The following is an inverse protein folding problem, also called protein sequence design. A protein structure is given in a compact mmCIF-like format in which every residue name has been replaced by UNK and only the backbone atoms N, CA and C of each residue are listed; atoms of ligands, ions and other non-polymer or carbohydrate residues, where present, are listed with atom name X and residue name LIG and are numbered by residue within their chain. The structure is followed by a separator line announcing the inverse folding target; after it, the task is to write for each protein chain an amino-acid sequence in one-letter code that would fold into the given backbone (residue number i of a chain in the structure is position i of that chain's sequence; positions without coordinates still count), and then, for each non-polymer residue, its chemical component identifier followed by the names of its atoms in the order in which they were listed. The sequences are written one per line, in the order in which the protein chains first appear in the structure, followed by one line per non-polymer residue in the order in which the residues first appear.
data_IF_693470761697
#
_entry.id   IF_693470761697
#
_cell.length_a   1.000
_cell.length_b   1.000
_cell.length_c   1.000
_cell.angle_alpha   90.00
_cell.angle_beta   90.00
_cell.angle_gamma   90.00
#
_symmetry.space_group_name_H-M   'P 1'
#
loop_
_entity.id
_entity.type
_entity.pdbx_description
1 polymer ?
#
# COMPACT_ATOMS: atom_id res chain seq x y z
N UNK A 1 19.42 24.75 9.35
CA UNK A 1 18.53 23.79 8.26
C UNK A 1 17.30 23.04 8.84
N UNK A 2 16.32 23.29 8.16
CA UNK A 2 15.27 22.45 8.44
C UNK A 2 15.18 21.09 8.09
N UNK A 3 15.05 20.44 9.86
CA UNK A 3 15.01 19.38 8.75
C UNK A 3 13.62 18.49 7.94
N UNK A 4 14.02 18.03 7.14
CA UNK A 4 13.43 17.45 6.31
C UNK A 4 12.89 16.33 6.34
N UNK A 5 12.48 15.49 6.99
CA UNK A 5 11.82 13.91 7.08
C UNK A 5 11.20 13.56 6.25
N UNK A 6 10.27 14.29 4.93
CA UNK A 6 10.35 13.13 3.76
C UNK A 6 11.45 12.66 2.93
N UNK A 7 12.70 13.80 2.85
CA UNK A 7 14.05 13.37 2.31
C UNK A 7 14.32 12.02 3.40
N UNK A 8 14.64 12.24 4.22
CA UNK A 8 15.29 11.33 5.23
C UNK A 8 14.88 9.77 5.24
N UNK A 9 13.13 10.19 5.30
CA UNK A 9 12.59 8.73 5.28
C UNK A 9 12.92 7.84 3.76
N UNK A 10 12.75 8.76 2.59
CA UNK A 10 12.97 8.44 1.43
C UNK A 10 14.22 7.85 1.13
N UNK A 11 15.48 8.49 1.95
CA UNK A 11 16.69 8.04 1.78
C UNK A 11 16.98 6.66 2.59
N UNK A 12 15.99 6.34 3.60
CA UNK A 12 16.39 5.31 4.69
C UNK A 12 15.56 4.20 4.05
N UNK A 13 13.99 4.57 3.54
CA UNK A 13 13.55 3.28 3.75
C UNK A 13 13.15 3.19 2.00
N UNK A 14 13.37 3.99 1.46
CA UNK A 14 13.10 3.87 -0.17
C UNK A 14 12.06 4.77 -0.73
N UNK A 15 11.45 4.62 -2.20
CA UNK A 15 10.23 5.21 -2.81
C UNK A 15 8.62 5.47 -1.65
N UNK A 16 8.56 6.72 -1.42
CA UNK A 16 6.85 6.71 -0.79
C UNK A 16 5.77 5.93 -1.74
N UNK A 17 5.18 5.33 -1.29
CA UNK A 17 3.99 4.32 -2.24
C UNK A 17 2.93 4.62 -1.35
N UNK A 18 3.14 5.39 -0.42
CA UNK A 18 1.15 5.26 0.10
C UNK A 18 1.88 6.75 1.49
N UNK A 19 0.29 7.65 1.30
CA UNK A 19 1.12 8.54 2.71
C UNK A 19 -1.01 8.75 2.90
N UNK A 20 -0.96 8.60 4.10
CA UNK A 20 -1.98 9.79 5.17
C UNK A 20 -1.89 10.33 5.85
N UNK A 21 -2.77 11.37 6.60
CA UNK A 21 -2.68 12.23 7.85
C UNK A 21 -3.96 12.67 8.34
N UNK A 22 -3.90 13.07 9.75
CA UNK A 22 -4.81 13.51 10.14
C UNK A 22 -4.67 14.55 11.38
N UNK A 23 -5.08 15.87 11.31
CA UNK A 23 -4.68 16.19 12.29
C UNK A 23 -5.63 16.90 13.54
N UNK A 24 -5.18 17.45 14.39
CA UNK A 24 -6.41 17.95 15.62
C UNK A 24 -5.33 19.42 16.59
N UNK A 25 -6.28 20.15 16.39
CA UNK A 25 -5.65 21.60 16.79
C UNK A 25 -3.98 21.31 16.29
N UNK A 26 -2.92 22.05 17.16
CA UNK A 26 -1.50 21.93 16.47
C UNK A 26 -0.80 20.79 15.83
N UNK A 27 -1.38 19.51 16.58
CA UNK A 27 -0.95 18.00 16.01
C UNK A 27 -1.62 17.45 14.71
N UNK A 28 -0.20 16.98 14.69
CA UNK A 28 -0.79 16.00 13.07
C UNK A 28 -0.16 14.35 13.37
N UNK A 29 -0.96 13.28 12.97
CA UNK A 29 -0.40 12.13 12.32
C UNK A 29 -0.07 12.04 11.66
N UNK A 30 0.73 11.28 10.24
CA UNK A 30 1.54 10.77 9.66
C UNK A 30 1.08 9.70 9.61
N UNK A 31 0.85 9.25 8.47
CA UNK A 31 0.92 7.30 8.26
C UNK A 31 1.98 7.87 6.82
N UNK A 32 3.03 6.94 6.58
CA UNK A 32 3.54 6.64 5.34
C UNK A 32 4.16 5.56 5.04
N UNK A 33 4.06 4.56 4.04
CA UNK A 33 4.35 3.72 3.51
C UNK A 33 5.37 4.21 2.37
N UNK A 34 6.71 3.25 2.88
CA UNK A 34 8.05 2.84 1.83
C UNK A 34 8.31 1.72 1.46
N UNK A 35 8.38 1.68 0.04
CA UNK A 35 9.31 0.47 -0.77
C UNK A 35 10.42 0.56 -0.91
N UNK A 36 11.22 -0.68 -0.84
CA UNK A 36 12.62 -0.02 -1.25
C UNK A 36 13.00 -1.23 -2.59
N UNK A 37 14.06 -1.01 -3.42
CA UNK A 37 14.69 -1.74 -4.67
C UNK A 37 14.77 -3.16 -4.68
N UNK A 38 14.42 -3.50 -3.21
CA UNK A 38 14.70 -4.84 -2.84
C UNK A 38 13.38 -5.49 -2.48
N UNK A 39 12.26 -5.09 -2.61
CA UNK A 39 10.75 -5.56 -2.29
C UNK A 39 10.20 -5.34 -0.85
N UNK A 40 11.34 -4.61 -0.20
CA UNK A 40 11.05 -4.51 1.47
C UNK A 40 9.95 -3.51 1.68
N UNK A 41 9.25 -3.78 2.52
CA UNK A 41 8.10 -2.28 3.20
C UNK A 41 8.83 -1.90 4.37
N UNK A 42 7.99 -0.56 4.14
CA UNK A 42 8.34 0.25 5.92
C UNK A 42 7.05 1.28 5.88
N UNK A 43 6.16 0.80 7.17
CA UNK A 43 5.38 2.07 7.35
C UNK A 43 5.49 3.09 8.78
N UNK A 44 5.58 4.19 8.26
CA UNK A 44 6.08 4.85 9.66
C UNK A 44 4.82 5.76 9.86
N UNK A 45 4.57 5.48 11.20
CA UNK A 45 3.41 6.26 11.93
C UNK A 45 4.05 7.69 13.10
N UNK A 46 3.87 8.86 12.55
CA UNK A 46 4.39 10.12 13.34
C UNK A 46 3.74 10.71 13.57
N UNK A 47 3.51 11.04 15.21
CA UNK A 47 2.76 12.06 15.76
C UNK A 47 4.13 13.11 16.09
N UNK A 48 3.31 14.32 15.55
CA UNK A 48 4.16 15.89 15.70
C UNK A 48 3.25 16.80 15.61
N UNK A 49 3.95 18.01 16.12
CA UNK A 49 3.10 19.21 16.89
C UNK A 49 3.64 20.35 16.44
N UNK A 50 3.53 21.20 16.31
CA UNK A 50 4.00 22.75 15.85
C UNK A 50 3.98 23.24 17.69
N UNK A 51 5.13 23.55 17.72
CA UNK A 51 5.52 23.99 18.90
C UNK A 51 6.01 25.55 18.62
N UNK A 52 6.02 26.89 19.27
CA UNK A 52 6.46 28.52 19.44
C UNK A 52 7.50 28.06 20.02
N UNK A 53 8.14 28.83 19.67
CA UNK A 53 9.93 28.70 20.38
C UNK A 53 10.31 30.08 19.93
N UNK A 54 11.18 30.37 21.66
CA UNK A 54 11.62 31.75 20.92
C UNK A 54 13.24 31.71 21.07
N UNK A 55 14.02 32.27 20.33
CA UNK A 55 15.21 32.57 20.07
C UNK A 55 15.60 33.71 19.77
N UNK A 56 16.84 34.10 20.00
CA UNK A 56 17.11 35.28 20.20
C UNK A 56 16.24 36.66 20.08
N UNK A 57 14.80 36.63 21.25
CA UNK A 57 13.84 37.34 20.96
C UNK A 57 12.88 37.26 20.07
N UNK A 58 12.91 36.23 19.12
CA UNK A 58 12.43 36.11 17.82
C UNK A 58 11.79 34.79 17.93
N UNK A 59 10.22 35.38 17.83
CA UNK A 59 9.01 33.80 17.77
C UNK A 59 9.33 33.16 16.02
N UNK A 60 9.64 31.50 16.78
CA UNK A 60 9.80 30.68 15.61
C UNK A 60 8.80 29.74 15.72
N UNK A 61 8.04 29.35 15.02
CA UNK A 61 7.28 28.02 15.05
C UNK A 61 7.80 26.46 14.27
N UNK A 62 8.28 25.82 15.04
CA UNK A 62 8.96 24.83 14.15
C UNK A 62 8.02 23.16 14.49
N UNK A 63 8.20 22.29 13.78
CA UNK A 63 7.48 20.93 14.06
C UNK A 63 8.32 20.01 14.81
N UNK A 64 7.72 19.71 16.02
CA UNK A 64 8.17 18.65 16.99
C UNK A 64 7.66 17.56 16.47
N UNK A 65 8.75 16.12 16.72
CA UNK A 65 8.00 14.70 16.57
C UNK A 65 8.13 14.37 18.03
N UNK A 66 6.93 14.12 18.15
CA UNK A 66 6.17 13.51 19.82
C UNK A 66 6.67 11.87 20.01
N UNK A 67 6.05 11.26 18.95
CA UNK A 67 6.34 9.90 18.92
C UNK A 67 6.48 9.61 17.16
N UNK A 68 7.37 8.07 17.15
CA UNK A 68 7.38 7.38 16.08
C UNK A 68 7.57 6.09 16.33
N UNK A 69 6.76 5.45 15.27
CA UNK A 69 6.56 3.74 15.23
C UNK A 69 7.02 3.75 14.02
N UNK A 70 7.70 2.76 13.70
CA UNK A 70 8.49 2.07 12.63
C UNK A 70 7.81 0.43 12.33
N UNK A 71 7.25 -0.12 11.11
CA UNK A 71 6.61 -1.39 11.14
C UNK A 71 7.37 -1.95 9.51
N UNK A 72 8.26 -2.39 9.79
CA UNK A 72 9.02 -2.81 8.98
C UNK A 72 9.39 -4.41 8.47
N UNK A 73 9.53 -4.87 7.06
CA UNK A 73 9.20 -6.19 6.35
C UNK A 73 10.46 -5.87 5.40
N UNK A 74 10.78 -7.51 5.29
CA UNK A 74 11.60 -7.41 3.84
C UNK A 74 11.13 -7.75 2.63
N UNK A 75 9.88 -7.93 2.86
CA UNK A 75 8.71 -8.93 1.49
C UNK A 75 7.14 -8.25 1.80
N UNK A 76 6.41 -7.89 0.72
CA UNK A 76 5.11 -7.57 1.27
C UNK A 76 4.23 -8.79 1.84
N UNK A 77 4.86 -10.15 1.84
CA UNK A 77 3.89 -11.05 2.67
C UNK A 77 4.30 -11.03 3.89
N UNK A 78 5.50 -10.81 4.81
CA UNK A 78 5.68 -10.33 5.89
C UNK A 78 5.08 -8.85 6.20
N UNK A 79 5.42 -8.60 5.49
CA UNK A 79 4.81 -6.77 5.90
C UNK A 79 3.46 -7.11 5.61
N UNK A 80 2.71 -7.74 5.17
CA UNK A 80 0.64 -7.32 5.49
C UNK A 80 0.87 -8.39 6.58
N UNK A 81 1.29 -9.28 6.98
CA UNK A 81 1.50 -10.22 8.37
C UNK A 81 1.99 -10.05 9.57
N UNK A 82 2.94 -8.70 9.44
CA UNK A 82 3.32 -7.73 10.48
C UNK A 82 2.33 -7.09 11.77
N UNK A 83 3.11 -7.22 13.27
CA UNK A 83 2.08 -6.49 13.91
C UNK A 83 2.30 -4.94 13.84
N UNK A 84 0.73 -4.60 13.93
CA UNK A 84 1.26 -3.07 13.63
C UNK A 84 0.76 -2.17 15.11
N UNK A 85 1.09 -1.31 15.03
CA UNK A 85 0.77 -0.61 16.45
C UNK A 85 -1.12 -0.66 16.59
N UNK A 86 -1.44 -0.47 17.66
CA UNK A 86 -2.96 -0.12 18.13
C UNK A 86 -3.25 1.19 18.28
N UNK A 87 -3.18 1.67 16.57
CA UNK A 87 -3.20 3.17 16.52
C UNK A 87 -4.04 3.21 15.60
N UNK A 88 -4.88 4.52 15.59
CA UNK A 88 -6.41 4.95 14.65
C UNK A 88 -5.85 4.81 13.01
N UNK A 89 -4.67 5.55 13.20
CA UNK A 89 -3.98 5.35 11.47
C UNK A 89 -3.51 4.20 11.18
N UNK A 90 -2.84 3.18 11.94
CA UNK A 90 -2.33 1.90 11.59
C UNK A 90 -4.21 1.01 11.11
N UNK A 91 -4.57 1.22 11.73
CA UNK A 91 -6.35 0.62 11.46
C UNK A 91 -6.96 1.15 10.24
N UNK A 92 -6.81 2.41 9.68
CA UNK A 92 -7.12 2.68 8.82
C UNK A 92 -6.10 2.49 7.61
N UNK A 93 -4.59 2.49 7.72
CA UNK A 93 -3.85 1.77 6.72
C UNK A 93 -4.31 0.45 6.40
N UNK A 94 -4.83 -0.10 7.61
CA UNK A 94 -4.89 -2.06 7.33
C UNK A 94 -6.69 -1.95 6.15
N UNK A 95 -7.17 -0.64 6.05
CA UNK A 95 -8.47 -0.19 5.41
C UNK A 95 -8.50 0.20 4.32
N UNK A 96 -7.39 0.58 3.81
CA UNK A 96 -7.59 1.28 2.34
C UNK A 96 -7.02 0.27 1.26
N UNK A 97 -7.59 1.15 -0.06
CA UNK A 97 -7.36 0.34 -1.13
C UNK A 97 -5.67 0.06 -1.44
N UNK A 98 -4.92 1.08 -0.78
CA UNK A 98 -3.23 0.32 -0.82
C UNK A 98 -2.96 -0.66 -0.01
N UNK A 99 -3.65 -1.16 0.95
CA UNK A 99 -3.37 -2.17 1.65
C UNK A 99 -3.79 -3.51 1.22
N UNK A 100 -5.27 -3.53 0.64
CA UNK A 100 -5.95 -4.43 -0.18
C UNK A 100 -5.07 -4.76 -1.69
N UNK A 101 -4.73 -3.84 -2.22
CA UNK A 101 -3.53 -3.95 -3.28
C UNK A 101 -2.56 -5.01 -2.94
N UNK A 102 -1.97 -4.61 -1.65
CA UNK A 102 -0.83 -5.73 -1.23
C UNK A 102 -1.06 -7.19 -0.90
N UNK A 103 -1.81 -7.16 -0.40
CA UNK A 103 -2.63 -8.39 -0.21
C UNK A 103 -3.07 -9.09 -1.82
N UNK A 104 -3.03 -8.51 -2.51
CA UNK A 104 -3.72 -9.52 -3.59
C UNK A 104 -1.80 -9.64 -4.67
N UNK A 105 -1.08 -8.66 -4.21
CA UNK A 105 0.29 -8.66 -4.68
C UNK A 105 0.89 -10.07 -4.01
N UNK A 106 0.94 -10.28 -2.63
CA UNK A 106 1.43 -11.22 -1.88
C UNK A 106 0.57 -12.41 -2.33
N UNK A 107 -0.71 -12.49 -2.78
CA UNK A 107 -1.18 -13.97 -2.89
C UNK A 107 -0.72 -14.53 -4.34
N UNK A 108 -0.29 -13.39 -5.58
CA UNK A 108 -0.06 -13.75 -6.36
C UNK A 108 1.26 -14.11 -6.49
N UNK A 109 1.85 -13.45 -5.44
CA UNK A 109 3.88 -14.20 -5.50
C UNK A 109 3.86 -15.36 -5.04
N UNK A 110 2.70 -15.74 -4.14
CA UNK A 110 2.70 -17.18 -3.39
C UNK A 110 1.86 -18.02 -4.34
N UNK A 111 1.56 -17.94 -5.39
CA UNK A 111 0.40 -18.93 -6.34
C UNK A 111 1.91 -18.89 -7.27
N UNK A 112 2.62 -17.62 -7.77
CA UNK A 112 3.47 -18.17 -8.62
C UNK A 112 5.07 -19.30 -8.02
N UNK A 113 5.29 -18.45 -6.73
CA UNK A 113 5.98 -19.71 -5.92
C UNK A 113 5.53 -20.96 -6.04
N UNK A 114 4.39 -21.36 -5.74
CA UNK A 114 3.57 -23.11 -5.39
C UNK A 114 3.94 -23.25 -7.02
N UNK A 115 3.44 -23.12 -8.07
CA UNK A 115 3.13 -23.49 -9.58
C UNK A 115 4.19 -22.67 -10.45
N UNK A 116 5.68 -23.64 -10.57
CA UNK A 116 6.76 -23.23 -11.60
C UNK A 116 6.36 -23.32 -12.29
N UNK A 117 6.83 -22.25 -13.69
CA UNK A 117 6.63 -22.16 -15.02
C UNK A 117 5.49 -21.38 -15.54
N UNK A 118 4.95 -20.62 -14.58
CA UNK A 118 4.01 -19.32 -14.64
C UNK A 118 4.63 -18.01 -14.86
N UNK A 119 5.91 -18.27 -14.84
CA UNK A 119 6.55 -17.04 -14.84
C UNK A 119 6.18 -15.66 -15.65
N UNK A 120 5.33 -15.53 -16.20
CA UNK A 120 4.66 -15.00 -17.20
C UNK A 120 3.20 -14.53 -16.60
N UNK A 121 2.42 -13.94 -17.97
CA UNK A 121 0.73 -13.77 -17.63
C UNK A 121 0.52 -13.40 -16.29
N UNK A 122 -0.78 -13.43 -15.99
CA UNK A 122 -1.66 -12.82 -15.10
C UNK A 122 -2.01 -14.40 -14.01
N UNK A 123 -1.95 -13.90 -13.38
CA UNK A 123 -2.64 -14.34 -11.79
C UNK A 123 -4.16 -13.96 -11.39
N UNK A 124 -5.41 -15.13 -12.04
CA UNK A 124 -6.25 -14.75 -11.46
C UNK A 124 -6.26 -14.66 -9.71
N UNK A 125 -7.49 -13.94 -9.10
CA UNK A 125 -7.49 -14.08 -7.43
C UNK A 125 -9.21 -13.39 -7.24
N UNK A 126 -9.91 -14.22 -7.24
CA UNK A 126 -11.45 -13.94 -6.81
C UNK A 126 -11.57 -14.52 -4.82
N UNK A 127 -11.99 -13.61 -4.64
CA UNK A 127 -12.53 -13.34 -2.76
C UNK A 127 -11.62 -13.44 -2.20
N UNK A 128 -10.01 -12.92 -2.47
CA UNK A 128 -8.84 -13.01 -1.83
C UNK A 128 -8.05 -13.92 -1.96
N UNK A 129 -8.16 -15.06 -2.98
CA UNK A 129 -7.63 -16.24 -3.31
C UNK A 129 -7.26 -16.28 -4.69
N UNK A 130 -5.71 -16.85 -4.71
CA UNK A 130 -5.72 -17.14 -6.24
C UNK A 130 -6.19 -18.48 -6.80
N UNK A 131 -6.83 -18.37 -7.65
CA UNK A 131 -7.87 -19.51 -8.30
C UNK A 131 -7.30 -19.95 -9.79
N UNK A 132 -6.61 -19.32 -10.11
CA UNK A 132 -5.48 -19.54 -11.55
C UNK A 132 -4.65 -18.69 -12.21
N UNK A 133 -4.03 -19.22 -13.24
CA UNK A 133 -3.19 -18.26 -14.02
C UNK A 133 -3.19 -18.19 -15.83
N UNK A 134 -3.47 -17.18 -16.28
CA UNK A 134 -3.70 -17.13 -17.73
C UNK A 134 -2.90 -16.71 -17.97
N UNK A 135 -2.02 -17.23 -19.73
CA UNK A 135 -0.96 -16.74 -20.13
C UNK A 135 -1.16 -15.34 -20.16
N UNK A 136 -2.31 -13.99 -20.78
CA UNK A 136 -2.43 -12.80 -20.88
C UNK A 136 -4.00 -12.61 -20.45
N UNK A 137 -4.41 -11.32 -20.14
CA UNK A 137 -5.58 -10.76 -20.09
C UNK A 137 -6.64 -10.95 -20.94
N UNK A 138 -7.07 -11.43 -20.31
CA UNK A 138 -8.33 -12.29 -21.61
C UNK A 138 -10.11 -11.21 -21.42
N UNK A 139 -10.79 -11.97 -22.19
CA UNK A 139 -12.23 -11.19 -21.94
C UNK A 139 -12.32 -11.29 -20.67
N UNK A 140 -13.35 -10.03 -20.09
CA UNK A 140 -13.89 -9.78 -18.63
C UNK A 140 -15.30 -10.44 -18.65
N UNK A 141 -15.66 -11.05 -19.84
CA UNK A 141 -17.05 -11.67 -19.66
C UNK A 141 -16.81 -13.12 -19.59
N UNK A 142 -15.20 -13.92 -18.88
CA UNK A 142 -15.51 -15.07 -18.75
C UNK A 142 -14.98 -15.24 -17.14
N UNK A 143 -14.84 -14.21 -16.54
CA UNK A 143 -14.76 -13.87 -14.93
C UNK A 143 -15.82 -13.51 -14.13
N UNK A 144 -15.60 -13.73 -12.97
CA UNK A 144 -16.58 -13.11 -11.97
C UNK A 144 -16.93 -12.05 -11.55
N UNK A 145 -17.34 -11.13 -11.77
CA UNK A 145 -17.42 -9.69 -11.10
C UNK A 145 -17.10 -9.66 -9.83
N UNK A 146 -16.01 -8.63 -9.42
CA UNK A 146 -14.85 -8.75 -8.40
C UNK A 146 -14.02 -9.26 -8.67
N UNK A 147 -13.45 -10.45 -9.62
CA UNK A 147 -12.30 -11.06 -10.04
C UNK A 147 -11.30 -10.00 -10.00
N UNK A 148 -10.10 -10.09 -9.84
CA UNK A 148 -8.77 -9.63 -9.87
C UNK A 148 -7.97 -10.29 -10.76
N UNK A 149 -7.17 -9.92 -11.68
CA UNK A 149 -5.87 -10.16 -12.54
C UNK A 149 -4.78 -9.52 -12.42
N UNK A 150 -3.37 -9.81 -11.93
CA UNK A 150 -2.21 -9.43 -11.23
C UNK A 150 -1.19 -10.13 -12.60
N UNK A 151 -0.54 -8.92 -13.22
CA UNK A 151 0.44 -9.17 -14.35
C UNK A 151 1.57 -9.51 -13.59
N UNK A 152 2.90 -9.70 -14.16
CA UNK A 152 4.07 -9.75 -14.00
C UNK A 152 4.88 -8.68 -13.28
N UNK A 153 4.39 -7.02 -13.56
CA UNK A 153 5.02 -5.97 -13.59
C UNK A 153 4.29 -5.39 -12.31
N UNK A 154 3.17 -6.38 -11.58
CA UNK A 154 2.08 -5.81 -10.24
C UNK A 154 1.27 -4.82 -10.66
N UNK A 155 0.63 -4.86 -12.22
CA UNK A 155 -0.44 -4.17 -12.97
C UNK A 155 -1.69 -5.27 -12.14
N UNK A 156 -2.72 -4.28 -11.78
CA UNK A 156 -3.93 -4.90 -10.94
C UNK A 156 -4.96 -4.31 -11.65
N UNK A 157 -5.90 -5.67 -12.53
CA UNK A 157 -7.10 -5.12 -13.02
C UNK A 157 -8.44 -6.05 -12.30
N UNK A 158 -9.40 -5.46 -12.04
CA UNK A 158 -10.80 -5.51 -11.39
C UNK A 158 -11.60 -6.03 -12.46
N UNK A 159 -12.64 -7.31 -12.36
CA UNK A 159 -13.68 -7.49 -13.29
C UNK A 159 -14.87 -6.86 -13.05
N UNK A 160 -15.45 -5.56 -13.64
CA UNK A 160 -16.49 -4.76 -13.17
C UNK A 160 -17.43 -5.19 -13.76
N UNK A 161 -18.67 -4.49 -13.22
CA UNK A 161 -19.79 -5.11 -13.33
C UNK A 161 -20.55 -6.31 -14.19
N UNK A 162 -21.57 -6.36 -14.80
CA UNK A 162 -22.05 -7.70 -14.88
C UNK A 162 -22.89 -8.49 -13.77
N UNK A 163 -22.58 -9.99 -13.71
CA UNK A 163 -23.43 -10.70 -12.83
C UNK A 163 -23.15 -12.02 -13.12
N UNK A 164 -23.78 -12.99 -12.40
CA UNK A 164 -22.91 -14.09 -12.21
C UNK A 164 -23.20 -15.05 -13.24
N UNK A 165 -24.33 -15.03 -14.01
CA UNK A 165 -24.30 -15.53 -15.14
C UNK A 165 -23.73 -15.16 -16.24
N UNK A 166 -23.98 -13.42 -16.49
CA UNK A 166 -23.19 -12.91 -17.84
C UNK A 166 -21.54 -12.64 -17.89
N UNK A 167 -21.03 -13.02 -16.62
CA UNK A 167 -20.02 -12.57 -16.19
C UNK A 167 -19.35 -11.14 -15.64
N UNK A 168 -18.66 -10.74 -15.74
CA UNK A 168 -18.15 -9.09 -15.75
C UNK A 168 -18.18 -8.23 -16.90
N UNK A 169 -18.55 -7.01 -17.22
CA UNK A 169 -18.40 -6.59 -18.51
C UNK A 169 -17.21 -6.04 -18.66
N UNK A 170 -16.49 -5.81 -18.04
CA UNK A 170 -14.94 -5.06 -18.42
C UNK A 170 -13.88 -5.13 -17.36
N UNK A 171 -12.71 -4.75 -17.59
CA UNK A 171 -11.57 -5.06 -16.53
C UNK A 171 -11.04 -3.76 -16.51
N UNK A 172 -11.40 -3.38 -15.35
CA UNK A 172 -10.69 -1.80 -14.59
C UNK A 172 -9.35 -1.89 -13.87
N UNK A 173 -8.49 -0.98 -14.90
CA UNK A 173 -7.28 -0.53 -13.89
C UNK A 173 -7.50 -0.62 -12.29
N UNK A 174 -6.54 -1.09 -11.26
CA UNK A 174 -6.70 -0.43 -10.30
C UNK A 174 -5.32 0.45 -9.85
N UNK A 175 -5.73 1.44 -9.65
CA UNK A 175 -4.99 2.68 -9.78
C UNK A 175 -3.72 2.04 -8.25
N UNK A 176 -2.49 2.44 -8.77
CA UNK A 176 -1.21 2.34 -7.96
C UNK A 176 -1.07 2.99 -6.51
N UNK A 177 -1.91 4.73 -6.53
CA UNK A 177 -2.18 5.00 -5.42
C UNK A 177 -3.96 5.88 -5.45
N UNK A 178 -3.90 5.68 -4.27
CA UNK A 178 -5.31 6.14 -4.05
C UNK A 178 -5.34 7.74 -4.26
N UNK A 179 -6.21 8.11 -5.49
CA UNK A 179 -5.95 9.25 -6.04
C UNK A 179 -6.99 10.44 -4.73
N UNK A 180 -5.80 11.28 -4.25
CA UNK A 180 -6.46 11.99 -3.33
C UNK A 180 -6.79 13.39 -3.93
#
# INVERSE_FOLDING_TARGET
MAFDFKKEDAAKYGREVYRAFRCKGNHRWDTCVFANESGGYAAVFRHSFRKKIIEDGKEFRRNVIDDETVVAAPDVASFIRATFPQLADAKELKRSGFFTRLRYLAEADAYRRDWPGHDGGVVLIWEGKAYGWKNCLRDAHHEQPGAIAIDTDGHLFIAEGGNDYDGAKCWVAMPEKDDV
#
